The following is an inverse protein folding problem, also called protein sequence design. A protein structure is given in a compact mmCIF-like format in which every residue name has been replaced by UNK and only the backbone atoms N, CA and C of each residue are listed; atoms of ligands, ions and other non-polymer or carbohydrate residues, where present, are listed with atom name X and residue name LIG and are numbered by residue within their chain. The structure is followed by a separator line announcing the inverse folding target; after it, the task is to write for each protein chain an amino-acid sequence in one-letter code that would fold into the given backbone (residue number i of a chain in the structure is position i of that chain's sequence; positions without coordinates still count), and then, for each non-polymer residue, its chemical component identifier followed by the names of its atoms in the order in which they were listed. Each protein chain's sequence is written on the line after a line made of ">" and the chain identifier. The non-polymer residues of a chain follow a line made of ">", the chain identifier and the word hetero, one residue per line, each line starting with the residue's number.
data_IF_563330483079
#
_entry.id   IF_563330483079
#
_cell.length_a   1.000
_cell.length_b   1.000
_cell.length_c   1.000
_cell.angle_alpha   90.00
_cell.angle_beta   90.00
_cell.angle_gamma   90.00
#
_symmetry.space_group_name_H-M   'P 1'
#
loop_
_entity.id
_entity.type
_entity.pdbx_description
1 polymer ?
#
# COMPACT_ATOMS: atom_id res chain seq x y z
N UNK A 1 4.68 -20.26 3.72
CA UNK A 1 4.40 -19.02 2.94
C UNK A 1 4.48 -17.73 3.41
N UNK A 2 3.60 -16.70 4.15
CA UNK A 2 3.96 -15.72 5.03
C UNK A 2 5.53 -15.31 5.28
N UNK A 3 6.13 -16.38 5.81
CA UNK A 3 7.51 -15.86 6.23
C UNK A 3 8.54 -15.67 4.72
N UNK A 4 7.91 -16.69 3.77
CA UNK A 4 9.43 -16.50 2.59
C UNK A 4 8.74 -15.82 2.05
N UNK A 5 7.65 -15.13 1.94
CA UNK A 5 7.26 -13.55 1.26
C UNK A 5 8.02 -12.87 1.77
N UNK A 6 7.58 -12.66 3.02
CA UNK A 6 8.48 -11.65 4.20
C UNK A 6 10.56 -11.53 3.42
N UNK A 7 10.90 -12.89 3.54
CA UNK A 7 12.26 -13.06 3.24
C UNK A 7 12.60 -12.50 2.28
N UNK A 8 11.86 -13.11 0.79
CA UNK A 8 11.76 -12.57 -0.43
C UNK A 8 12.29 -11.20 -0.25
N UNK A 9 11.55 -9.84 0.17
CA UNK A 9 11.50 -8.71 0.46
C UNK A 9 12.48 -7.82 1.15
N UNK A 10 12.75 -8.96 1.96
CA UNK A 10 13.54 -8.54 3.10
C UNK A 10 15.55 -8.76 2.56
N UNK A 11 15.50 -9.79 1.71
CA UNK A 11 16.66 -10.52 0.90
C UNK A 11 16.61 -9.38 -0.02
N UNK A 12 15.82 -8.71 -0.90
CA UNK A 12 15.99 -8.04 -1.59
C UNK A 12 15.92 -6.76 -1.00
N UNK A 13 16.16 -5.97 0.05
CA UNK A 13 16.72 -5.05 0.61
C UNK A 13 15.52 -4.19 0.96
N UNK A 14 13.82 -4.73 0.86
CA UNK A 14 13.19 -4.25 1.27
C UNK A 14 12.55 -4.41 2.63
N UNK A 15 13.08 -3.28 3.71
CA UNK A 15 12.90 -3.13 5.16
C UNK A 15 11.24 -2.66 6.06
N UNK A 16 10.54 -2.66 4.86
CA UNK A 16 9.23 -2.06 5.09
C UNK A 16 8.11 -2.71 4.40
N UNK A 17 7.16 -3.24 5.40
CA UNK A 17 6.03 -4.02 4.58
C UNK A 17 4.76 -3.79 4.90
N UNK A 18 3.62 -3.59 4.23
CA UNK A 18 2.57 -3.44 4.42
C UNK A 18 1.61 -4.87 4.81
N UNK A 19 1.14 -5.10 5.57
CA UNK A 19 0.26 -6.55 5.68
C UNK A 19 -0.76 -6.02 5.18
N UNK A 20 -1.97 -6.97 5.34
CA UNK A 20 -3.33 -6.64 5.09
C UNK A 20 -3.42 -4.85 4.68
N UNK A 21 -3.07 -4.79 3.24
CA UNK A 21 -3.40 -4.18 2.13
C UNK A 21 -4.67 -4.63 1.50
N UNK A 22 -5.06 -3.66 0.61
CA UNK A 22 -6.02 -4.27 -0.44
C UNK A 22 -5.23 -5.47 -1.06
N UNK A 23 -4.11 -5.36 -1.78
CA UNK A 23 -3.10 -6.54 -1.98
C UNK A 23 -2.95 -8.05 -1.37
N UNK A 24 -2.89 -7.64 0.24
CA UNK A 24 -3.04 -8.52 1.22
C UNK A 24 -4.57 -8.85 1.54
N UNK A 25 -5.37 -8.89 0.72
CA UNK A 25 -6.93 -8.95 0.61
C UNK A 25 -7.82 -8.69 2.25
N UNK A 26 -7.07 -7.64 2.19
CA UNK A 26 -7.98 -6.78 4.01
C UNK A 26 -8.91 -7.14 4.02
N UNK A 27 -10.08 -6.75 3.32
CA UNK A 27 -11.75 -6.80 2.65
C UNK A 27 -12.33 -8.44 3.20
N UNK A 28 -11.34 -9.68 2.83
CA UNK A 28 -12.03 -10.52 3.24
C UNK A 28 -11.02 -11.70 4.63
N UNK A 29 -10.36 -11.29 4.88
CA UNK A 29 -9.58 -11.67 6.06
C UNK A 29 -10.82 -10.87 7.64
N UNK A 30 -10.58 -11.95 8.83
CA UNK A 30 -11.18 -11.75 9.73
C UNK A 30 -9.89 -10.74 10.26
N UNK A 31 -10.93 -10.18 11.78
CA UNK A 31 -10.37 -9.38 12.76
C UNK A 31 -9.05 -10.41 13.46
N UNK A 32 -8.94 -11.48 13.62
CA UNK A 32 -7.93 -12.86 14.44
C UNK A 32 -7.35 -13.04 13.13
N UNK A 33 -7.72 -12.86 11.95
CA UNK A 33 -6.58 -13.31 10.96
C UNK A 33 -5.51 -12.59 10.54
N UNK A 34 -6.08 -10.97 10.95
CA UNK A 34 -5.23 -9.88 10.28
C UNK A 34 -4.16 -9.49 11.57
N UNK A 35 -4.23 -10.12 12.91
CA UNK A 35 -3.58 -9.79 13.80
C UNK A 35 -2.67 -11.02 14.48
N UNK A 36 -3.16 -12.35 13.42
CA UNK A 36 -2.19 -13.24 13.66
C UNK A 36 -1.33 -13.19 12.58
N UNK A 37 -1.46 -12.47 11.38
CA UNK A 37 -0.20 -12.43 10.36
C UNK A 37 0.67 -11.12 11.12
N UNK A 38 0.10 -9.76 11.83
CA UNK A 38 1.12 -9.02 12.14
C UNK A 38 1.91 -9.68 13.30
N UNK A 39 1.98 -10.87 14.62
CA UNK A 39 2.59 -11.07 15.36
C UNK A 39 3.30 -11.99 14.66
N UNK A 40 2.82 -12.73 13.34
CA UNK A 40 3.91 -14.02 13.23
C UNK A 40 4.97 -13.41 11.99
N UNK A 41 4.51 -12.16 11.40
CA UNK A 41 5.60 -11.18 10.55
C UNK A 41 6.56 -10.45 11.50
N UNK A 42 6.19 -9.85 13.09
CA UNK A 42 7.09 -9.24 14.05
C UNK A 42 7.90 -10.76 14.44
N UNK A 43 7.46 -11.69 14.13
CA UNK A 43 8.53 -13.34 14.76
C UNK A 43 9.15 -13.29 13.96
N UNK A 44 8.89 -13.21 12.48
CA UNK A 44 10.16 -13.16 11.64
C UNK A 44 11.21 -11.98 11.23
N UNK A 45 10.72 -10.81 11.31
CA UNK A 45 11.58 -9.78 10.91
C UNK A 45 12.13 -9.14 12.89
N UNK A 46 11.40 -9.32 13.63
CA UNK A 46 12.22 -8.82 14.62
C UNK A 46 12.29 -7.08 14.70
N UNK A 47 13.47 -6.63 14.66
CA UNK A 47 13.52 -5.23 14.66
C UNK A 47 13.95 -4.74 13.17
N UNK A 48 14.32 -5.93 12.24
CA UNK A 48 14.70 -5.41 11.03
C UNK A 48 14.47 -5.17 9.95
N UNK A 49 12.66 -5.32 10.19
CA UNK A 49 11.59 -4.57 8.97
C UNK A 49 10.48 -3.91 10.01
N UNK A 50 10.13 -2.75 9.44
CA UNK A 50 9.18 -2.24 9.39
C UNK A 50 7.33 -3.08 9.12
N UNK A 51 6.48 -3.18 10.10
CA UNK A 51 5.41 -3.90 9.68
C UNK A 51 4.95 -2.14 10.15
N UNK A 52 3.96 -2.40 8.80
CA UNK A 52 2.36 -1.41 8.13
C UNK A 52 1.54 -2.47 8.36
N UNK A 53 0.29 -2.50 9.34
CA UNK A 53 -0.81 -3.07 9.58
C UNK A 53 -1.45 -2.32 8.78
N UNK A 54 -2.78 -2.88 7.59
CA UNK A 54 -4.14 -2.30 7.25
C UNK A 54 -4.62 -2.49 8.29
N UNK A 55 -5.74 -1.36 8.75
CA UNK A 55 -6.62 -1.53 9.35
C UNK A 55 -8.09 -0.59 9.38
N UNK A 56 -7.70 -0.03 8.71
CA UNK A 56 -8.89 1.14 7.80
C UNK A 56 -9.99 0.42 7.39
N UNK A 57 -11.07 0.99 7.98
CA UNK A 57 -12.35 0.22 7.60
C UNK A 57 -13.39 1.61 7.32
N UNK A 58 -15.17 1.00 7.03
CA UNK A 58 -15.84 2.46 6.99
C UNK A 58 -16.74 2.60 7.83
N UNK A 59 -16.35 1.68 9.00
CA UNK A 59 -16.80 2.18 10.28
C UNK A 59 -15.46 2.39 11.70
N UNK A 60 -16.09 3.91 12.03
CA UNK A 60 -14.70 4.62 12.59
C UNK A 60 -14.26 3.73 13.52
N UNK A 61 -15.45 3.14 14.40
CA UNK A 61 -15.42 2.78 15.69
C UNK A 61 -14.78 0.96 15.71
N UNK A 62 -14.75 0.44 14.38
CA UNK A 62 -13.79 -0.92 14.40
C UNK A 62 -12.86 -0.76 13.99
N UNK A 63 -12.71 0.26 12.78
CA UNK A 63 -10.86 0.87 12.50
C UNK A 63 -10.24 0.99 13.39
N UNK A 64 -10.81 2.14 14.93
CA UNK A 64 -10.38 2.25 16.01
C UNK A 64 -9.59 0.97 16.86
N UNK A 65 -10.50 -0.01 16.76
CA UNK A 65 -10.60 -1.05 17.53
C UNK A 65 -9.38 -2.05 17.19
N UNK A 66 -9.45 -2.21 15.84
CA UNK A 66 -8.80 -2.77 15.24
C UNK A 66 -7.26 -2.49 14.82
N UNK A 67 -7.11 -0.57 14.66
CA UNK A 67 -6.15 -0.35 14.88
C UNK A 67 -4.96 -0.45 16.50
N UNK A 68 -6.24 -0.47 16.95
CA UNK A 68 -5.61 -0.18 18.79
C UNK A 68 -5.06 -2.20 18.80
N UNK A 69 -5.74 -3.03 18.56
CA UNK A 69 -5.56 -4.51 18.59
C UNK A 69 -4.73 -4.75 17.69
N UNK A 70 -3.83 -4.15 16.53
CA UNK A 70 -2.68 -3.72 15.93
C UNK A 70 -1.58 -3.34 16.11
N UNK A 71 -2.01 -2.43 16.66
CA UNK A 71 -0.59 -2.02 17.97
C UNK A 71 -0.24 -2.88 18.93
N UNK A 72 -1.03 -3.40 19.61
CA UNK A 72 -0.90 -4.37 20.77
C UNK A 72 0.01 -5.98 19.59
N UNK A 73 -0.55 -6.06 18.81
CA UNK A 73 0.16 -7.46 18.22
C UNK A 73 1.07 -6.83 17.44
N UNK A 74 1.58 -5.76 17.86
CA UNK A 74 3.48 -5.58 17.52
C UNK A 74 3.52 -5.15 15.79
N UNK A 75 2.29 -4.25 15.35
CA UNK A 75 2.70 -3.38 14.24
C UNK A 75 3.22 -1.96 14.33
N UNK A 76 4.10 -1.54 13.48
CA UNK A 76 5.25 -0.17 14.23
C UNK A 76 4.49 0.60 13.56
N UNK A 77 3.51 0.28 12.25
CA UNK A 77 2.39 1.55 12.00
C UNK A 77 1.50 0.88 11.24
N UNK A 78 0.22 1.77 10.95
CA UNK A 78 -1.14 1.68 10.43
C UNK A 78 -1.41 2.06 9.05
N UNK A 79 -1.69 2.06 8.48
CA UNK A 79 -2.03 2.18 6.79
C UNK A 79 -3.93 2.29 7.00
N UNK A 80 -5.08 3.28 6.70
CA UNK A 80 -5.92 3.73 7.22
C UNK A 80 -6.30 3.67 5.88
N UNK A 81 -7.40 3.12 5.03
CA UNK A 81 -7.63 3.42 4.14
C UNK A 81 -9.05 4.19 4.42
N UNK A 82 -9.87 5.10 3.23
CA UNK A 82 -10.50 6.13 3.71
C UNK A 82 -12.03 5.21 3.71
N UNK A 83 -12.80 5.88 4.87
CA UNK A 83 -13.66 5.26 4.81
C UNK A 83 -14.53 5.10 3.16
N UNK A 84 -14.93 3.94 2.56
CA UNK A 84 -15.59 3.40 1.78
C UNK A 84 -17.20 2.88 1.68
N UNK A 85 -17.77 3.68 0.43
CA UNK A 85 -19.32 2.77 0.42
C UNK A 85 -20.34 3.95 0.94
N UNK A 86 -20.22 4.31 2.44
CA UNK A 86 -21.14 5.69 2.95
C UNK A 86 -20.54 6.87 2.78
N UNK A 87 -19.70 6.98 1.68
CA UNK A 87 -18.99 8.37 1.19
C UNK A 87 -19.30 9.60 2.78
N UNK A 88 -17.86 9.01 3.54
CA UNK A 88 -17.67 10.15 4.11
C UNK A 88 -17.70 11.67 3.73
N UNK A 89 -18.42 12.82 4.33
CA UNK A 89 -17.77 13.89 4.19
C UNK A 89 -16.25 14.40 4.45
N UNK A 90 -16.52 16.04 4.36
CA UNK A 90 -14.51 16.22 4.72
C UNK A 90 -14.35 15.98 5.99
N UNK A 91 -15.64 16.84 7.30
CA UNK A 91 -15.37 17.05 8.52
C UNK A 91 -15.43 15.32 9.25
N UNK A 92 -16.40 14.55 8.30
CA UNK A 92 -16.31 13.09 8.76
C UNK A 92 -14.74 12.45 8.26
N UNK A 93 -14.40 12.61 7.09
CA UNK A 93 -13.14 12.15 7.14
C UNK A 93 -11.95 12.36 7.91
N UNK A 94 -12.44 13.86 8.66
CA UNK A 94 -11.32 14.50 9.53
C UNK A 94 -11.32 13.26 10.71
N UNK A 95 -12.89 13.91 10.97
CA UNK A 95 -13.00 13.14 12.58
C UNK A 95 -12.96 11.48 12.60
N UNK A 96 -12.39 10.82 11.51
CA UNK A 96 -12.73 9.52 11.15
C UNK A 96 -11.05 9.28 11.65
N UNK A 97 -10.33 10.33 10.77
CA UNK A 97 -8.55 10.06 11.38
C UNK A 97 -8.36 10.49 12.68
N UNK A 98 -8.76 11.50 12.83
CA UNK A 98 -8.41 11.96 14.64
C UNK A 98 -9.14 10.83 15.56
N UNK A 99 -10.39 10.35 15.28
CA UNK A 99 -10.93 9.18 16.02
C UNK A 99 -9.77 7.72 16.40
N UNK A 100 -9.02 7.44 15.24
CA UNK A 100 -8.22 6.56 15.39
C UNK A 100 -6.72 6.97 16.08
N UNK A 101 -6.56 8.27 15.35
CA UNK A 101 -5.00 8.79 15.96
C UNK A 101 -4.96 8.97 17.42
N UNK A 102 -6.23 9.37 18.36
CA UNK A 102 -6.55 9.19 19.33
C UNK A 102 -6.16 7.36 19.98
N UNK A 103 -6.21 6.63 19.66
CA UNK A 103 -6.74 5.41 20.10
C UNK A 103 -4.98 4.64 19.95
N UNK A 104 -4.26 5.00 19.28
CA UNK A 104 -2.73 4.33 19.17
C UNK A 104 -1.90 5.14 19.05
N UNK A 105 -0.62 4.66 20.00
CA UNK A 105 0.63 5.65 19.66
C UNK A 105 1.37 5.91 18.41
N UNK A 106 1.33 4.75 17.59
CA UNK A 106 1.99 4.61 16.57
C UNK A 106 1.67 5.26 15.30
N UNK A 107 2.66 5.69 14.41
CA UNK A 107 2.43 6.40 13.07
C UNK A 107 1.20 5.77 12.34
N UNK A 108 0.74 6.97 11.68
CA UNK A 108 -0.23 6.51 10.77
C UNK A 108 0.30 7.01 9.56
N UNK A 109 -0.46 6.46 8.59
CA UNK A 109 -0.65 6.79 7.03
C UNK A 109 -1.84 6.82 6.18
N UNK A 110 -2.28 7.87 6.19
CA UNK A 110 -3.73 7.99 5.65
C UNK A 110 -3.81 7.07 4.03
N UNK A 111 -4.57 6.55 3.91
CA UNK A 111 -4.99 5.91 2.10
C UNK A 111 -5.60 5.89 1.87
N UNK A 112 -5.90 7.03 0.46
CA UNK A 112 -6.70 7.56 -0.38
C UNK A 112 -6.60 6.58 -1.49
N UNK A 113 -7.59 5.89 -2.14
CA UNK A 113 -7.63 5.44 -3.25
C UNK A 113 -9.30 5.08 -4.13
N UNK A 114 -9.12 6.27 -4.51
CA UNK A 114 -10.88 6.84 -4.93
C UNK A 114 -11.51 6.07 -5.90
N UNK A 115 -10.62 5.25 -6.70
CA UNK A 115 -11.36 4.48 -7.74
C UNK A 115 -12.32 3.21 -6.87
N UNK A 116 -11.89 2.98 -5.75
CA UNK A 116 -12.05 1.48 -4.62
C UNK A 116 -12.66 2.01 -3.80
N UNK A 117 -12.64 3.47 -3.07
CA UNK A 117 -13.22 3.74 -1.81
C UNK A 117 -14.85 4.52 -2.42
N UNK A 118 -15.04 5.37 -3.86
CA UNK A 118 -15.65 6.13 -4.27
C UNK A 118 -15.92 7.47 -3.48
N UNK A 119 -14.59 7.69 -2.27
CA UNK A 119 -14.04 9.00 -1.77
C UNK A 119 -13.10 9.46 -2.11
N UNK A 120 -12.82 10.14 -2.43
CA UNK A 120 -11.42 10.81 -2.68
C UNK A 120 -11.40 11.99 -1.92
N UNK A 121 -10.09 11.85 -0.99
CA UNK A 121 -9.48 12.83 0.52
C UNK A 121 -9.46 14.05 -0.28
N UNK A 122 -9.94 15.22 -0.22
CA UNK A 122 -9.42 16.51 -0.10
C UNK A 122 -8.22 17.16 0.33
N UNK A 123 -7.35 17.28 -0.46
CA UNK A 123 -6.22 18.85 -0.33
C UNK A 123 -6.69 19.58 1.73
N UNK A 124 -7.62 20.17 1.59
CA UNK A 124 -7.83 20.68 2.79
C UNK A 124 -8.23 19.63 3.93
N UNK A 125 -8.22 18.35 4.11
CA UNK A 125 -8.61 17.57 5.04
C UNK A 125 -6.92 17.01 5.26
N UNK A 126 -6.31 16.65 4.39
CA UNK A 126 -4.93 16.02 3.91
C UNK A 126 -4.39 17.49 5.17
N UNK A 127 -4.39 18.90 4.74
CA UNK A 127 -3.86 19.96 5.36
C UNK A 127 -4.32 19.59 7.32
N UNK A 128 -5.52 19.50 7.68
CA UNK A 128 -5.90 19.22 8.64
C UNK A 128 -5.45 17.96 9.37
N UNK A 129 -5.09 17.35 8.64
CA UNK A 129 -4.31 15.64 9.62
C UNK A 129 -3.10 15.95 9.60
N UNK A 130 -2.31 17.03 8.62
CA UNK A 130 -0.78 17.44 9.06
C UNK A 130 -0.43 17.61 10.23
N UNK A 131 -1.78 18.54 11.11
CA UNK A 131 -1.78 18.86 12.50
C UNK A 131 -1.58 18.13 13.47
N UNK A 132 -2.23 16.41 13.06
CA UNK A 132 -2.08 15.46 13.81
C UNK A 132 -0.54 14.99 14.33
N UNK A 133 -0.38 14.64 15.45
CA UNK A 133 1.52 14.30 15.40
C UNK A 133 1.59 12.94 14.89
N UNK A 134 0.96 12.21 15.63
CA UNK A 134 0.85 10.51 14.81
C UNK A 134 0.52 10.57 13.40
N UNK A 135 -0.02 11.13 12.46
CA UNK A 135 -0.22 11.19 11.29
C UNK A 135 0.97 11.46 10.50
N UNK A 136 1.51 11.03 9.76
CA UNK A 136 2.95 10.57 9.80
C UNK A 136 2.68 11.05 8.34
N UNK A 137 1.90 11.04 7.52
CA UNK A 137 2.12 10.72 5.71
C UNK A 137 0.99 10.25 5.26
N UNK A 138 0.91 9.85 4.18
CA UNK A 138 -0.56 9.58 2.95
C UNK A 138 0.02 8.51 1.68
N UNK A 139 -0.60 7.36 1.66
CA UNK A 139 -0.62 6.41 0.62
C UNK A 139 -1.75 7.45 -0.74
N UNK A 140 -1.10 7.62 -1.71
CA UNK A 140 -1.85 8.63 -2.70
C UNK A 140 -2.36 7.89 -4.32
N UNK A 141 -3.23 7.27 -4.25
CA UNK A 141 -3.76 6.24 -5.22
C UNK A 141 -4.70 6.27 -6.52
N UNK A 142 -5.02 8.05 -6.00
CA UNK A 142 -5.70 8.56 -7.30
C UNK A 142 -5.01 8.73 -8.53
N UNK A 143 -5.84 8.86 -9.46
CA UNK A 143 -4.81 9.26 -11.24
C UNK A 143 -4.51 10.42 -11.51
N UNK A 144 -4.68 11.02 -10.24
CA UNK A 144 -4.29 12.90 -10.51
C UNK A 144 -2.99 12.65 -9.98
N UNK A 145 -2.00 13.00 -10.54
CA UNK A 145 -0.91 13.13 -9.65
C UNK A 145 -0.50 14.38 -9.37
N UNK A 146 -1.18 15.75 -10.48
CA UNK A 146 -1.26 16.92 -9.51
C UNK A 146 -1.80 17.21 -8.21
N UNK A 147 -2.26 16.12 -7.33
CA UNK A 147 -2.35 16.44 -6.27
C UNK A 147 -1.52 16.19 -5.22
N UNK A 148 -0.35 15.12 -5.41
CA UNK A 148 0.84 15.11 -5.08
C UNK A 148 1.96 16.16 -4.53
N UNK A 149 1.31 16.63 -5.55
CA UNK A 149 2.21 18.38 -5.72
C UNK A 149 1.96 19.09 -4.77
N UNK A 150 0.43 19.16 -4.81
CA UNK A 150 -0.39 20.13 -3.66
C UNK A 150 -0.34 19.55 -2.66
N UNK A 151 -0.58 18.32 -2.43
CA UNK A 151 -0.10 17.99 -0.79
C UNK A 151 1.08 18.19 -0.17
N UNK A 152 2.26 17.99 -1.15
CA UNK A 152 3.74 18.25 -0.73
C UNK A 152 4.11 19.27 -0.06
N UNK A 153 3.40 20.35 -1.38
CA UNK A 153 3.36 22.04 -0.58
C UNK A 153 2.63 22.24 0.86
N UNK A 154 1.55 21.83 0.59
CA UNK A 154 0.98 22.05 1.78
C UNK A 154 0.68 21.43 3.62
N UNK A 155 1.57 20.16 3.49
CA UNK A 155 1.82 19.42 4.22
C UNK A 155 2.97 19.00 4.66
N UNK A 156 3.58 19.94 5.44
CA UNK A 156 5.03 19.55 5.58
C UNK A 156 5.61 19.13 6.65
N UNK A 157 4.75 18.10 7.45
CA UNK A 157 4.93 17.25 8.55
C UNK A 157 4.44 15.75 8.09
N UNK A 158 4.16 15.80 6.92
CA UNK A 158 3.11 14.89 6.61
C UNK A 158 4.39 13.88 5.01
N UNK A 159 4.57 12.90 5.25
CA UNK A 159 5.44 11.99 3.95
C UNK A 159 4.34 11.66 2.70
N UNK A 160 4.81 11.89 1.82
CA UNK A 160 3.57 11.09 0.49
C UNK A 160 4.49 10.04 -0.21
N UNK A 161 3.66 8.99 -0.19
CA UNK A 161 4.21 7.87 -1.22
C UNK A 161 3.13 7.81 -2.09
N UNK A 162 3.10 7.46 -3.56
CA UNK A 162 2.34 6.85 -4.42
C UNK A 162 1.62 5.53 -4.31
N UNK A 163 0.40 5.02 -4.62
CA UNK A 163 -0.15 4.12 -4.58
C UNK A 163 -0.21 3.26 -5.71
N UNK A 164 0.21 3.87 -7.05
CA UNK A 164 0.45 3.59 -8.13
C UNK A 164 1.44 3.08 -8.67
N UNK A 165 1.77 2.24 -9.49
CA UNK A 165 3.13 1.43 -9.69
C UNK A 165 3.63 2.46 -10.84
N UNK A 166 2.92 2.68 -11.89
CA UNK A 166 3.17 3.65 -13.31
C UNK A 166 2.91 4.79 -13.02
N UNK A 167 3.13 5.48 -11.92
CA UNK A 167 3.42 6.71 -11.57
C UNK A 167 4.39 7.35 -10.35
N UNK A 168 5.41 6.09 -10.41
CA UNK A 168 6.35 5.68 -8.92
C UNK A 168 7.42 7.14 -9.01
N UNK A 169 8.06 7.15 -10.57
CA UNK A 169 9.11 8.29 -10.49
C UNK A 169 8.32 9.21 -11.46
N UNK A 170 7.26 9.93 -11.57
CA UNK A 170 6.67 10.59 -11.80
C UNK A 170 5.98 11.52 -10.61
N UNK A 171 5.47 10.50 -9.30
CA UNK A 171 5.53 10.79 -8.01
C UNK A 171 6.59 11.35 -7.01
N UNK A 172 7.90 10.79 -7.75
CA UNK A 172 9.03 11.07 -6.50
C UNK A 172 9.20 12.14 -7.50
N UNK A 173 9.61 12.88 -8.57
CA UNK A 173 9.51 14.43 -9.73
C UNK A 173 9.18 15.04 -8.63
N UNK A 174 7.58 15.15 -7.98
CA UNK A 174 6.84 16.08 -7.57
C UNK A 174 6.73 16.07 -6.14
N UNK A 175 7.52 14.99 -5.67
CA UNK A 175 8.02 15.23 -3.69
C UNK A 175 7.90 14.03 -3.55
N UNK A 176 6.97 12.91 -3.66
CA UNK A 176 6.72 11.68 -3.25
C UNK A 176 8.04 11.54 -2.20
N UNK A 177 8.06 10.34 -1.42
CA UNK A 177 9.09 9.78 -0.86
C UNK A 177 9.64 8.50 -1.44
N UNK A 178 8.55 7.66 -2.96
CA UNK A 178 8.58 6.15 -3.00
C UNK A 178 7.12 5.89 -3.44
N UNK A 179 6.76 4.39 -3.69
CA UNK A 179 5.84 3.92 -3.70
C UNK A 179 5.43 2.87 -2.50
N UNK A 180 4.33 2.84 -2.26
CA UNK A 180 3.46 1.69 -1.34
C UNK A 180 3.10 0.59 -2.83
N UNK A 181 4.02 -0.60 -3.51
CA UNK A 181 3.69 -1.17 -4.69
C UNK A 181 3.10 -2.23 -4.44
N UNK A 182 2.33 -2.95 -5.61
CA UNK A 182 2.16 -4.05 -6.21
C UNK A 182 3.25 -4.84 -7.11
N UNK A 183 4.23 -3.87 -7.62
CA UNK A 183 5.02 -4.70 -8.94
C UNK A 183 5.82 -5.15 -7.40
N UNK A 184 5.89 -4.61 -6.24
CA UNK A 184 6.98 -5.24 -5.62
C UNK A 184 7.17 -6.56 -5.24
N UNK A 185 6.06 -7.21 -5.04
CA UNK A 185 5.84 -8.97 -4.56
C UNK A 185 6.20 -9.15 -5.76
N UNK A 186 6.42 -8.86 -6.79
CA UNK A 186 6.69 -9.91 -8.27
C UNK A 186 8.63 -9.60 -8.04
N UNK A 187 8.62 -7.94 -8.42
CA UNK A 187 10.15 -8.00 -9.18
C UNK A 187 10.75 -6.40 -7.80
N UNK A 188 10.80 -7.09 -6.30
CA UNK A 188 11.41 -6.47 -5.58
C UNK A 188 12.23 -5.25 -5.93
N UNK A 189 13.54 -6.07 -6.40
CA UNK A 189 14.97 -5.95 -6.42
C UNK A 189 14.66 -4.59 -7.47
N UNK A 190 14.05 -4.37 -8.62
CA UNK A 190 13.89 -3.96 -9.65
C UNK A 190 12.89 -2.54 -9.59
N UNK A 191 12.41 -3.00 -8.45
CA UNK A 191 11.29 -1.98 -8.18
C UNK A 191 11.80 -0.89 -7.24
N UNK A 192 12.72 -1.12 -6.18
CA UNK A 192 13.01 -0.53 -5.21
C UNK A 192 14.74 0.34 -6.03
N UNK A 193 14.96 -0.37 -6.87
CA UNK A 193 16.16 0.52 -7.65
C UNK A 193 15.70 1.61 -8.84
N UNK A 194 14.37 1.06 -8.96
CA UNK A 194 13.70 2.02 -9.76
C UNK A 194 13.36 3.72 -9.23
N UNK A 195 13.09 3.36 -7.86
CA UNK A 195 12.49 4.15 -6.91
C UNK A 195 13.39 5.02 -5.84
N UNK A 196 14.62 4.17 -5.88
CA UNK A 196 15.85 4.96 -5.53
C UNK A 196 16.62 5.67 -6.39
N UNK A 197 16.71 5.68 -7.68
CA UNK A 197 17.30 6.01 -8.84
C UNK A 197 16.47 7.54 -8.87
N UNK A 198 15.31 7.37 -8.77
CA UNK A 198 14.29 8.28 -8.74
C UNK A 198 14.55 9.36 -7.27
N UNK A 199 14.94 8.85 -6.57
CA UNK A 199 15.12 9.52 -4.97
C UNK A 199 16.72 10.29 -4.86
N UNK A 200 17.44 9.90 -5.47
CA UNK A 200 18.74 10.21 -6.14
C UNK A 200 18.92 11.31 -7.02
N UNK A 201 17.66 11.61 -7.90
CA UNK A 201 17.90 12.34 -8.88
C UNK A 201 18.02 11.87 -10.11
N UNK A 202 18.14 10.83 -10.58
CA UNK A 202 18.28 10.14 -11.26
C UNK A 202 17.85 9.97 -11.91
N UNK A 203 17.22 10.48 -12.92
CA UNK A 203 15.59 10.43 -13.11
C UNK A 203 15.78 9.77 -14.93
N UNK A 204 16.82 9.95 -15.56
CA UNK A 204 17.11 9.22 -16.93
C UNK A 204 16.89 7.63 -16.73
N UNK A 205 17.90 6.92 -15.61
CA UNK A 205 17.93 6.00 -14.91
C UNK A 205 16.55 5.16 -15.02
N UNK A 206 15.94 6.49 -14.23
CA UNK A 206 14.58 6.16 -12.93
C UNK A 206 13.93 5.35 -14.17
N UNK A 207 13.48 6.90 -15.24
CA UNK A 207 12.51 6.68 -16.05
C UNK A 207 12.87 5.24 -17.04
N UNK A 208 13.87 4.83 -17.54
CA UNK A 208 14.02 3.86 -18.36
C UNK A 208 13.88 2.43 -17.62
N UNK A 209 13.90 2.85 -16.50
CA UNK A 209 13.42 1.68 -15.55
C UNK A 209 12.23 1.03 -15.87
N UNK A 210 11.19 2.09 -15.32
CA UNK A 210 9.75 2.58 -15.09
C UNK A 210 9.77 2.35 -16.26
N UNK A 211 9.81 2.44 -17.88
CA UNK A 211 9.30 1.76 -19.26
C UNK A 211 9.69 0.35 -19.20
N UNK A 212 10.74 -0.13 -18.80
CA UNK A 212 10.63 -1.59 -18.90
C UNK A 212 10.01 -2.30 -18.37
N UNK A 213 9.35 -1.85 -16.77
CA UNK A 213 8.78 -2.36 -16.04
C UNK A 213 7.72 -2.12 -16.55
N UNK A 214 6.85 -1.06 -17.14
CA UNK A 214 5.66 -0.85 -17.28
C UNK A 214 4.53 -2.23 -18.14
N UNK A 215 4.98 -3.13 -19.34
CA UNK A 215 4.16 -4.09 -19.38
C UNK A 215 3.83 -4.62 -17.97
N UNK A 216 4.95 -5.20 -17.54
CA UNK A 216 4.15 -5.85 -16.24
C UNK A 216 3.57 -5.07 -15.24
N UNK A 217 3.81 -3.86 -15.37
CA UNK A 217 2.43 -2.97 -14.64
C UNK A 217 0.98 -3.21 -15.19
N UNK A 218 0.88 -3.15 -16.22
CA UNK A 218 -0.30 -3.29 -16.90
C UNK A 218 -1.08 -4.31 -16.75
N UNK A 219 -0.10 -5.26 -16.88
CA UNK A 219 -0.30 -6.79 -16.42
C UNK A 219 -1.00 -7.39 -15.08
N UNK A 220 -0.30 -6.95 -14.09
CA UNK A 220 -1.04 -6.62 -12.74
C UNK A 220 -1.73 -5.96 -12.61
N UNK A 221 -2.51 -5.23 -13.56
CA UNK A 221 -3.78 -4.27 -13.19
C UNK A 221 -4.76 -4.44 -14.32
N UNK A 222 -4.68 -5.54 -15.23
CA UNK A 222 -5.53 -5.83 -16.28
C UNK A 222 -6.69 -6.53 -15.86
N UNK A 223 -6.81 -6.84 -14.39
CA UNK A 223 -7.60 -7.65 -13.50
C UNK A 223 -7.30 -6.68 -12.15
N UNK A 224 -8.94 -6.42 -11.58
CA UNK A 224 -9.01 -6.21 -10.16
C UNK A 224 -7.66 -6.48 -9.45
N UNK A 225 -6.65 -5.77 -8.70
CA UNK A 225 -5.83 -6.29 -7.83
C UNK A 225 -6.28 -6.61 -6.50
N UNK A 226 -6.01 -8.12 -6.06
CA UNK A 226 -4.81 -8.89 -6.06
C UNK A 226 -4.98 -9.70 -7.07
N UNK A 227 -5.64 -10.12 -7.97
CA UNK A 227 -5.88 -11.13 -9.21
C UNK A 227 -4.92 -11.71 -9.76
N UNK A 228 -4.37 -10.65 -10.76
CA UNK A 228 -3.25 -11.18 -11.30
C UNK A 228 -1.86 -11.24 -10.61
N UNK A 229 -1.74 -10.53 -9.66
CA UNK A 229 -0.18 -10.46 -8.94
C UNK A 229 -0.38 -11.80 -8.32
N UNK A 230 -1.15 -12.26 -7.71
CA UNK A 230 -1.61 -13.69 -7.10
C UNK A 230 -0.95 -14.84 -7.99
N UNK A 231 -1.40 -14.59 -9.29
CA UNK A 231 -1.29 -15.52 -10.67
C UNK A 231 0.66 -15.51 -11.00
N UNK A 232 0.72 -13.65 -10.70
CA UNK A 232 2.12 -13.77 -11.49
C UNK A 232 3.40 -14.35 -10.08
N UNK A 233 2.56 -14.50 -9.09
CA UNK A 233 3.85 -14.95 -7.57
C UNK A 233 3.76 -16.34 -7.87
N UNK A 234 2.83 -17.01 -8.71
CA UNK A 234 2.63 -18.29 -8.72
C UNK A 234 4.00 -18.41 -10.18
N UNK A 235 4.51 -17.89 -10.80
CA UNK A 235 5.21 -18.16 -12.08
C UNK A 235 6.69 -18.03 -11.20
N UNK A 236 6.43 -17.19 -10.41
CA UNK A 236 8.04 -16.94 -9.52
C UNK A 236 8.26 -17.90 -8.34
N UNK A 237 7.46 -18.84 -8.43
CA UNK A 237 7.82 -20.00 -6.99
C UNK A 237 6.93 -19.80 -5.94
N UNK A 238 6.13 -18.59 -5.78
CA UNK A 238 5.54 -18.45 -4.71
C UNK A 238 3.90 -18.51 -5.03
N UNK A 239 3.26 -20.00 -4.55
CA UNK A 239 1.90 -20.73 -4.60
C UNK A 239 0.97 -20.00 -3.74
N UNK A 240 0.81 -18.88 -3.49
CA UNK A 240 -0.34 -17.78 -2.56
C UNK A 240 -1.72 -18.45 -2.69
N UNK A 241 -2.07 -19.73 -3.37
CA UNK A 241 -3.25 -19.95 -3.37
C UNK A 241 -4.57 -18.62 -4.54
N UNK A 242 -5.51 -19.76 -4.67
CA UNK A 242 -6.31 -18.32 -5.20
C UNK A 242 -7.08 -17.03 -4.29
N UNK A 243 -8.10 -16.19 -4.64
CA UNK A 243 -7.95 -15.13 -3.71
C UNK A 243 -9.48 -15.58 -3.17
N UNK A 244 -9.62 -15.01 -2.10
CA UNK A 244 -11.27 -15.24 -1.58
C UNK A 244 -12.32 -14.68 -2.28
N UNK A 245 -13.38 -15.41 -2.17
CA UNK A 245 -14.51 -14.40 -2.60
C UNK A 245 -14.64 -13.31 -2.24
N UNK A 246 -15.60 -12.03 -3.07
CA UNK A 246 -15.78 -12.35 -4.22
C UNK A 246 -15.11 -12.08 -5.39
N UNK A 247 -13.71 -12.05 -5.24
CA UNK A 247 -12.80 -12.23 -6.36
C UNK A 247 -12.64 -13.93 -6.64
N UNK A 248 -12.44 -13.72 -8.13
CA UNK A 248 -12.10 -14.88 -9.15
C UNK A 248 -10.86 -15.10 -8.86
N UNK A 249 -10.19 -16.72 -10.08
CA UNK A 249 -8.98 -16.52 -10.51
C UNK A 249 -8.85 -15.54 -11.61
N UNK A 250 -7.77 -15.32 -12.05
CA UNK A 250 -6.99 -14.67 -13.23
C UNK A 250 -7.66 -15.23 -13.83
N UNK A 251 -7.96 -15.07 -15.25
CA UNK A 251 -8.50 -15.38 -16.47
C UNK A 251 -7.52 -16.36 -17.19
N UNK A 252 -7.93 -17.23 -17.84
CA UNK A 252 -6.68 -17.61 -18.97
C UNK A 252 -5.74 -16.82 -19.43
N UNK A 253 -6.06 -15.25 -20.47
CA UNK A 253 -5.37 -14.60 -20.65
C UNK A 253 -4.44 -14.00 -20.06
N UNK A 254 -4.90 -13.58 -19.46
CA UNK A 254 -3.83 -12.82 -17.84
C UNK A 254 -2.65 -14.05 -17.17
N UNK A 255 -3.34 -15.42 -16.79
CA UNK A 255 -2.47 -16.15 -16.85
C UNK A 255 -1.04 -16.45 -17.86
N UNK A 256 -1.97 -16.75 -19.31
CA UNK A 256 -1.00 -16.92 -20.15
C UNK A 256 -0.18 -15.37 -20.57
N UNK A 257 -0.37 -14.60 -20.10
CA UNK A 257 0.67 -13.27 -21.03
C UNK A 257 1.58 -12.98 -19.27
N UNK A 258 0.88 -13.59 -18.44
CA UNK A 258 1.91 -13.45 -17.12
C UNK A 258 3.17 -14.40 -17.40
N UNK A 259 2.49 -15.51 -17.66
CA UNK A 259 3.45 -16.83 -18.23
C UNK A 259 4.25 -16.53 -18.85
N UNK A 260 4.52 -15.97 -19.46
CA UNK A 260 5.53 -15.27 -21.76
C UNK A 260 6.48 -14.29 -20.55
N UNK A 261 5.79 -13.44 -19.47
CA UNK A 261 6.52 -12.19 -19.36
C UNK A 261 7.74 -12.87 -18.17
N UNK A 262 7.01 -13.70 -17.21
CA UNK A 262 7.88 -14.22 -16.05
C UNK A 262 8.79 -15.41 -16.61
N UNK A 263 8.62 -16.24 -17.54
CA UNK A 263 9.23 -17.70 -17.80
C UNK A 263 10.02 -17.28 -19.32
#
# INVERSE_FOLDING_TARGET
>A
MLEQLIRYQMDAGIHTIVLSGTTGESATLTDDEKLEIIRRAKQYTGADCTIIAGTGCNSTAHAARLSFAAEEAGADALLIVSPYYNKATPEGLYAHYLTIAKTVSIPIIAYNVPGRTGVDIPVSVYEQLNEIPNIVGMKEAAADITKITRICRSCDKMTAWTGSDDLTVAAIALGAKGVISVLSNVLPVQTQAMALAALDGDFDTAASMQQDLQPLIDLLFAEVNPIPVKAAMKYIGFDCGGCRMPLSQASSETKAKLKKYLT
#
